data_IF_110877986729
#
_entry.id   IF_110877986729
#
_cell.length_a   1.000
_cell.length_b   1.000
_cell.length_c   1.000
_cell.angle_alpha   90.00
_cell.angle_beta   90.00
_cell.angle_gamma   90.00
#
_symmetry.space_group_name_H-M   'P 1'
#
loop_
_entity.id
_entity.type
_entity.pdbx_description
1 polymer ?
2 non-polymer ?
3 non-polymer ?
4 water ?
#
# COMPACT_ATOMS: atom_id res chain seq x y z
N UNK A 1 -10.96 5.93 16.59
CA UNK A 1 -9.66 6.16 15.90
C UNK A 1 -9.19 4.82 15.39
N UNK A 2 -8.75 4.79 14.14
CA UNK A 2 -8.27 3.56 13.49
C UNK A 2 -6.79 3.36 13.85
N UNK A 3 -6.37 2.13 14.10
CA UNK A 3 -4.96 1.92 14.45
C UNK A 3 -4.09 2.00 13.20
N UNK A 4 -2.77 2.06 13.39
CA UNK A 4 -1.88 2.09 12.24
C UNK A 4 -2.02 0.80 11.44
N UNK A 5 -2.14 -0.34 12.13
CA UNK A 5 -2.27 -1.62 11.40
C UNK A 5 -3.58 -1.70 10.60
N UNK A 6 -4.66 -1.16 11.15
CA UNK A 6 -5.95 -1.19 10.46
C UNK A 6 -5.94 -0.28 9.24
N UNK A 7 -5.24 0.84 9.36
CA UNK A 7 -5.12 1.80 8.29
C UNK A 7 -4.31 1.16 7.18
N UNK A 8 -3.27 0.39 7.54
CA UNK A 8 -2.48 -0.26 6.51
C UNK A 8 -3.36 -1.26 5.73
N UNK A 9 -4.12 -2.09 6.45
CA UNK A 9 -4.98 -3.02 5.74
C UNK A 9 -6.00 -2.29 4.81
N UNK A 10 -6.63 -1.23 5.30
CA UNK A 10 -7.60 -0.51 4.44
C UNK A 10 -6.98 0.16 3.19
N UNK A 11 -5.82 0.79 3.36
CA UNK A 11 -5.21 1.46 2.23
C UNK A 11 -4.47 0.53 1.27
N UNK A 12 -3.90 -0.57 1.77
CA UNK A 12 -3.05 -1.42 0.93
C UNK A 12 -3.38 -2.89 0.63
N UNK A 13 -4.32 -3.49 1.33
CA UNK A 13 -4.55 -4.91 1.08
C UNK A 13 -5.77 -5.17 0.19
N UNK A 14 -5.59 -5.97 -0.85
CA UNK A 14 -6.72 -6.36 -1.69
C UNK A 14 -6.37 -7.77 -2.14
N UNK A 15 -6.26 -8.63 -1.14
CA UNK A 15 -5.90 -10.01 -1.32
C UNK A 15 -6.81 -10.51 -2.35
N UNK A 16 -6.21 -11.07 -3.36
CA UNK A 16 -6.93 -11.54 -4.52
C UNK A 16 -5.98 -12.31 -5.40
N UNK A 22 -8.72 -4.36 -14.98
CA UNK A 22 -9.49 -3.29 -15.59
C UNK A 22 -8.91 -1.88 -15.29
N UNK A 23 -8.93 -1.02 -16.30
CA UNK A 23 -8.36 0.30 -16.13
C UNK A 23 -9.06 1.19 -15.08
N UNK A 24 -10.27 0.82 -14.64
CA UNK A 24 -10.96 1.64 -13.64
C UNK A 24 -10.74 1.15 -12.21
N UNK A 25 -9.92 0.12 -12.05
CA UNK A 25 -9.66 -0.45 -10.72
C UNK A 25 -9.30 0.58 -9.65
N UNK A 26 -8.31 1.42 -9.94
CA UNK A 26 -7.88 2.42 -8.96
C UNK A 26 -8.96 3.43 -8.68
N UNK A 27 -9.69 3.85 -9.70
CA UNK A 27 -10.76 4.80 -9.48
C UNK A 27 -11.80 4.24 -8.50
N UNK A 28 -12.14 2.98 -8.64
CA UNK A 28 -13.11 2.39 -7.71
C UNK A 28 -12.52 2.21 -6.31
N UNK A 29 -11.34 1.59 -6.23
CA UNK A 29 -10.70 1.28 -4.97
C UNK A 29 -10.26 2.45 -4.15
N UNK A 30 -9.71 3.47 -4.78
CA UNK A 30 -9.29 4.65 -4.03
C UNK A 30 -10.51 5.29 -3.38
N UNK A 31 -11.66 5.18 -4.04
CA UNK A 31 -12.90 5.75 -3.50
C UNK A 31 -13.48 4.89 -2.36
N UNK A 32 -13.67 3.59 -2.62
CA UNK A 32 -14.23 2.66 -1.63
C UNK A 32 -13.39 2.59 -0.36
N UNK A 33 -12.07 2.68 -0.51
CA UNK A 33 -11.16 2.61 0.64
C UNK A 33 -10.93 3.97 1.30
N UNK A 34 -11.75 4.94 0.91
CA UNK A 34 -11.73 6.29 1.49
C UNK A 34 -10.41 7.07 1.37
N UNK A 35 -9.74 6.93 0.24
CA UNK A 35 -8.49 7.65 0.03
C UNK A 35 -8.73 8.85 -0.88
N UNK A 36 -10.01 9.18 -1.07
CA UNK A 36 -10.39 10.36 -1.83
C UNK A 36 -11.29 11.28 -0.98
N UNK A 37 -11.20 11.21 0.35
CA UNK A 37 -12.02 12.16 1.12
C UNK A 37 -11.15 13.24 1.76
N UNK A 38 -11.51 14.47 1.43
CA UNK A 38 -10.76 15.64 1.85
C UNK A 38 -9.78 16.04 0.73
N UNK A 39 -9.11 15.05 0.14
CA UNK A 39 -8.18 15.30 -0.91
C UNK A 39 -7.98 13.97 -1.63
N UNK A 40 -7.39 14.02 -2.82
CA UNK A 40 -7.11 12.80 -3.54
C UNK A 40 -5.71 12.34 -3.07
N UNK A 41 -5.60 11.14 -2.50
CA UNK A 41 -4.28 10.65 -2.11
C UNK A 41 -3.56 10.57 -3.47
N UNK A 42 -2.38 11.20 -3.61
CA UNK A 42 -1.74 11.12 -4.94
C UNK A 42 -1.20 9.79 -5.50
N UNK A 43 -0.68 8.94 -4.63
CA UNK A 43 -0.15 7.64 -5.05
C UNK A 43 -0.47 6.62 -3.96
N UNK A 44 -0.83 5.41 -4.36
CA UNK A 44 -1.14 4.38 -3.38
C UNK A 44 -0.89 3.05 -4.03
N UNK A 45 -0.52 2.04 -3.25
CA UNK A 45 -0.28 0.71 -3.79
C UNK A 45 -1.16 -0.31 -3.07
N UNK A 46 -1.77 -1.22 -3.85
CA UNK A 46 -2.60 -2.31 -3.31
C UNK A 46 -1.79 -3.60 -3.52
N UNK A 47 -1.83 -4.51 -2.55
CA UNK A 47 -1.09 -5.76 -2.62
C UNK A 47 -2.11 -6.88 -2.71
N UNK A 48 -1.93 -7.77 -3.69
CA UNK A 48 -2.90 -8.85 -3.90
C UNK A 48 -2.53 -10.22 -3.34
N UNK A 49 -1.64 -10.24 -2.37
CA UNK A 49 -1.24 -11.47 -1.72
C UNK A 49 -2.10 -11.61 -0.45
N UNK A 50 -2.08 -12.79 0.15
CA UNK A 50 -2.88 -13.01 1.36
C UNK A 50 -2.34 -12.13 2.47
N UNK A 51 -3.21 -11.80 3.42
CA UNK A 51 -2.82 -10.98 4.54
C UNK A 51 -1.69 -11.70 5.29
N UNK A 52 -1.75 -13.02 5.33
CA UNK A 52 -0.70 -13.81 5.99
C UNK A 52 0.66 -13.62 5.31
N UNK A 53 0.68 -13.64 3.99
CA UNK A 53 1.95 -13.46 3.28
C UNK A 53 2.52 -12.05 3.47
N UNK A 54 1.64 -11.05 3.57
CA UNK A 54 2.12 -9.70 3.75
C UNK A 54 2.62 -9.49 5.19
N UNK A 55 1.88 -10.00 6.19
CA UNK A 55 2.32 -9.87 7.58
C UNK A 55 3.68 -10.55 7.78
N UNK A 56 3.97 -11.59 6.97
CA UNK A 56 5.21 -12.38 7.03
C UNK A 56 6.44 -11.61 6.60
N UNK A 57 6.22 -10.50 5.90
CA UNK A 57 7.31 -9.67 5.44
C UNK A 57 8.01 -9.06 6.67
N UNK A 58 7.25 -8.88 7.74
CA UNK A 58 7.75 -8.30 8.99
C UNK A 58 8.85 -9.15 9.64
N UNK A 59 9.03 -10.36 9.12
CA UNK A 59 10.04 -11.23 9.66
C UNK A 59 10.97 -11.62 8.54
N UNK A 60 10.95 -10.83 7.46
CA UNK A 60 11.82 -11.07 6.33
C UNK A 60 13.04 -10.12 6.30
N UNK A 61 13.44 -9.60 5.15
CA UNK A 61 14.65 -8.79 5.11
C UNK A 61 14.61 -7.39 5.64
N UNK A 62 15.40 -7.08 6.66
CA UNK A 62 15.41 -5.72 7.21
C UNK A 62 16.15 -4.73 6.28
N UNK A 63 15.53 -3.57 6.05
CA UNK A 63 16.11 -2.54 5.19
C UNK A 63 15.78 -1.23 5.86
N UNK A 64 16.43 -0.16 5.43
CA UNK A 64 16.16 1.14 6.05
C UNK A 64 14.88 1.72 5.44
N UNK A 65 14.12 2.49 6.25
CA UNK A 65 12.88 3.15 5.80
C UNK A 65 13.25 4.44 5.07
N UNK A 66 12.35 4.91 4.20
CA UNK A 66 12.62 6.14 3.48
C UNK A 66 12.84 7.31 4.42
N UNK A 67 12.14 7.31 5.55
CA UNK A 67 12.30 8.39 6.50
C UNK A 67 13.50 8.24 7.44
N UNK A 68 14.24 7.13 7.31
CA UNK A 68 15.43 6.92 8.13
C UNK A 68 15.31 5.91 9.25
N UNK A 69 14.08 5.52 9.59
CA UNK A 69 13.85 4.53 10.63
C UNK A 69 14.36 3.17 10.15
N UNK A 70 14.57 2.25 11.09
CA UNK A 70 15.09 0.95 10.69
C UNK A 70 14.08 -0.19 10.92
N UNK A 71 12.82 0.19 11.18
CA UNK A 71 11.81 -0.84 11.36
C UNK A 71 11.13 -1.25 10.03
N UNK A 72 11.88 -1.20 8.92
CA UNK A 72 11.34 -1.59 7.63
C UNK A 72 11.88 -2.92 7.16
N UNK A 73 11.06 -3.59 6.38
CA UNK A 73 11.37 -4.90 5.88
C UNK A 73 10.93 -5.03 4.43
N UNK A 74 11.73 -5.75 3.68
CA UNK A 74 11.53 -6.02 2.26
C UNK A 74 11.10 -7.49 2.08
N UNK A 75 10.09 -7.70 1.24
CA UNK A 75 9.59 -9.05 0.96
C UNK A 75 10.71 -9.92 0.33
N UNK A 76 10.75 -11.21 0.69
CA UNK A 76 11.77 -12.08 0.10
C UNK A 76 11.47 -12.36 -1.39
N UNK A 77 10.20 -12.29 -1.78
CA UNK A 77 9.78 -12.52 -3.15
C UNK A 77 9.03 -11.33 -3.70
N UNK A 78 8.87 -11.31 -5.02
CA UNK A 78 8.08 -10.26 -5.65
C UNK A 78 6.64 -10.62 -5.25
N UNK A 79 5.77 -9.63 -5.31
CA UNK A 79 4.37 -9.83 -5.00
C UNK A 79 3.55 -9.12 -6.10
N UNK A 80 2.31 -9.57 -6.29
CA UNK A 80 1.41 -8.99 -7.26
C UNK A 80 0.81 -7.76 -6.61
N UNK A 81 1.09 -6.61 -7.21
CA UNK A 81 0.59 -5.34 -6.69
C UNK A 81 0.04 -4.46 -7.84
N UNK A 82 -0.70 -3.43 -7.47
CA UNK A 82 -1.24 -2.47 -8.42
C UNK A 82 -0.90 -1.07 -7.87
N UNK A 83 -0.29 -0.23 -8.69
CA UNK A 83 0.05 1.14 -8.31
C UNK A 83 -1.04 2.05 -8.86
N UNK A 84 -1.57 2.94 -8.03
CA UNK A 84 -2.59 3.90 -8.42
C UNK A 84 -1.92 5.25 -8.33
N UNK A 85 -1.98 6.00 -9.41
CA UNK A 85 -1.36 7.32 -9.44
C UNK A 85 -2.36 8.32 -10.01
N UNK A 86 -2.49 9.45 -9.33
CA UNK A 86 -3.39 10.52 -9.76
C UNK A 86 -2.98 10.99 -11.16
N UNK A 87 -3.96 11.19 -12.03
CA UNK A 87 -3.68 11.65 -13.39
C UNK A 87 -3.62 13.17 -13.38
N UNK A 88 -3.12 13.75 -14.45
CA UNK A 88 -3.04 15.19 -14.52
C UNK A 88 -4.40 15.84 -14.48
N UNK A 89 -5.41 15.17 -15.01
CA UNK A 89 -6.74 15.75 -15.02
C UNK A 89 -7.47 15.67 -13.68
N UNK A 90 -6.92 14.90 -12.76
CA UNK A 90 -7.52 14.73 -11.43
C UNK A 90 -7.60 16.05 -10.68
N UNK A 91 -8.74 16.27 -10.04
CA UNK A 91 -8.96 17.50 -9.30
C UNK A 91 -10.07 17.28 -8.30
N UNK A 92 -9.68 17.24 -7.03
CA UNK A 92 -10.63 17.01 -5.95
C UNK A 92 -11.82 17.96 -6.06
N UNK A 93 -13.06 17.47 -5.79
CA UNK A 93 -13.45 16.12 -5.38
C UNK A 93 -13.64 15.19 -6.54
N UNK A 94 -13.13 15.53 -7.70
CA UNK A 94 -13.25 14.62 -8.85
C UNK A 94 -11.88 13.97 -9.09
N UNK A 95 -11.52 13.02 -8.22
CA UNK A 95 -10.23 12.35 -8.31
C UNK A 95 -10.17 11.40 -9.49
N UNK A 96 -8.97 11.18 -10.03
CA UNK A 96 -8.81 10.29 -11.19
C UNK A 96 -7.45 9.63 -11.10
N UNK A 97 -7.41 8.33 -11.36
CA UNK A 97 -6.20 7.52 -11.24
C UNK A 97 -5.89 6.63 -12.43
N UNK A 98 -4.59 6.45 -12.64
CA UNK A 98 -4.02 5.56 -13.66
C UNK A 98 -3.70 4.29 -12.84
N UNK A 99 -4.14 3.14 -13.34
CA UNK A 99 -3.93 1.84 -12.72
C UNK A 99 -2.78 1.13 -13.45
N UNK A 100 -1.81 0.60 -12.70
CA UNK A 100 -0.66 -0.12 -13.28
C UNK A 100 -0.38 -1.36 -12.42
N UNK A 101 -0.54 -2.54 -13.01
CA UNK A 101 -0.26 -3.78 -12.26
C UNK A 101 1.17 -4.16 -12.56
N UNK A 102 1.87 -4.64 -11.55
CA UNK A 102 3.25 -5.07 -11.71
C UNK A 102 3.51 -6.09 -10.64
N UNK A 103 4.65 -6.74 -10.74
CA UNK A 103 5.04 -7.72 -9.75
C UNK A 103 6.37 -7.21 -9.27
N UNK A 104 6.43 -6.79 -8.01
CA UNK A 104 7.66 -6.25 -7.43
C UNK A 104 7.75 -6.61 -5.97
N UNK A 105 8.91 -6.35 -5.38
CA UNK A 105 9.06 -6.60 -3.96
C UNK A 105 8.41 -5.38 -3.26
N UNK A 106 7.89 -5.60 -2.05
CA UNK A 106 7.33 -4.49 -1.28
C UNK A 106 8.19 -4.25 -0.04
N UNK A 107 8.21 -3.00 0.42
CA UNK A 107 8.96 -2.66 1.62
C UNK A 107 7.92 -2.01 2.53
N UNK A 108 7.77 -2.55 3.74
CA UNK A 108 6.79 -2.04 4.70
C UNK A 108 7.43 -1.77 6.03
N UNK A 109 6.88 -0.81 6.78
CA UNK A 109 7.36 -0.55 8.13
C UNK A 109 6.48 -1.46 9.01
N UNK A 110 7.05 -2.00 10.08
CA UNK A 110 6.29 -2.88 10.97
C UNK A 110 6.35 -2.37 12.39
N UNK A 111 5.26 -2.58 13.12
CA UNK A 111 5.22 -2.12 14.49
C UNK A 111 4.16 -2.85 15.29
N UNK A 112 4.21 -2.65 16.60
CA UNK A 112 3.26 -3.26 17.51
C UNK A 112 3.73 -4.62 17.96
N UNK A 113 2.95 -5.20 18.87
CA UNK A 113 3.21 -6.55 19.41
C UNK A 113 1.89 -7.26 19.24
N UNK A 114 1.81 -8.24 18.32
CA UNK A 114 2.90 -8.71 17.43
C UNK A 114 3.25 -7.66 16.34
N UNK A 115 4.47 -7.73 15.85
CA UNK A 115 4.94 -6.81 14.82
C UNK A 115 4.15 -7.04 13.54
N UNK A 116 3.40 -6.03 13.09
CA UNK A 116 2.63 -6.17 11.86
C UNK A 116 2.87 -4.94 10.98
N UNK A 117 2.52 -5.03 9.68
CA UNK A 117 2.73 -3.85 8.83
C UNK A 117 1.95 -2.61 9.29
N UNK A 118 2.62 -1.47 9.37
CA UNK A 118 1.97 -0.21 9.74
C UNK A 118 2.19 0.95 8.72
N UNK A 119 2.84 0.65 7.60
CA UNK A 119 3.08 1.68 6.60
C UNK A 119 3.64 1.04 5.35
N UNK A 120 3.15 1.44 4.19
CA UNK A 120 3.68 0.92 2.93
C UNK A 120 4.80 1.88 2.53
N UNK A 121 6.04 1.43 2.56
CA UNK A 121 7.15 2.33 2.27
C UNK A 121 7.54 2.48 0.82
N UNK A 122 7.55 1.37 0.08
CA UNK A 122 8.01 1.38 -1.28
C UNK A 122 7.84 0.03 -1.94
N UNK A 123 7.99 0.01 -3.25
CA UNK A 123 7.96 -1.25 -4.01
C UNK A 123 9.31 -1.16 -4.68
N UNK A 124 9.94 -2.29 -4.92
CA UNK A 124 11.25 -2.22 -5.52
C UNK A 124 11.52 -3.36 -6.51
X LIG B 1 3.32 5.06 -1.16
X LIG B 1 2.66 4.03 -1.79
X LIG B 1 3.44 3.32 -2.67
X LIG B 1 4.77 3.52 -2.95
X LIG B 1 5.38 4.58 -2.22
X LIG B 1 4.65 5.31 -1.38
X LIG B 1 1.49 3.75 -1.59
X LIG B 1 5.31 2.84 -3.81
X LIG B 1 0.62 7.91 3.55
X LIG B 1 -0.47 7.08 4.16
X LIG B 1 0.34 9.32 3.15
X LIG B 1 1.87 7.88 4.54
X LIG B 1 4.80 8.54 0.85
X LIG B 1 3.50 9.14 0.67
X LIG B 1 2.46 8.06 0.56
X LIG B 1 2.74 7.25 -0.60
X LIG B 1 2.44 7.15 1.78
X LIG B 1 1.10 7.07 2.27
X LIG B 1 2.77 5.75 1.24
X LIG B 1 2.02 4.69 1.76
X LIG B 1 2.53 5.91 -0.26
X LIG C 1 -0.60 4.56 10.88
X LIG C 1 0.14 5.12 9.80
X LIG C 1 1.55 5.35 10.24
X LIG C 1 2.43 5.54 9.10
X LIG C 1 1.72 6.57 11.11
X LIG C 1 1.47 6.21 12.47
X LIG C 1 3.18 6.94 10.90
X LIG C 1 4.02 6.22 11.78
X LIG C 1 3.42 6.48 9.46
X LIG C 1 4.74 6.07 9.01
X LIG C 1 5.53 6.55 7.99
X LIG C 1 6.71 5.98 7.92
X LIG C 1 6.69 5.05 8.96
X LIG C 1 7.65 4.14 9.43
X LIG C 1 8.88 4.02 8.91
X LIG C 1 7.31 3.36 10.47
X LIG C 1 6.09 3.49 11.00
X LIG C 1 5.10 4.30 10.65
X LIG C 1 5.48 5.08 9.61
#
# INVERSE_FOLDING_TARGET
KESAAAKFERQHMDSGNSPSSSSNYCNLMMCCRKMTQGKCKPVNTFVHESLADVKAVCSQKKVTCKNGQTNCYQSKSTMRITDCRETGSSKYPNCAYKTTQVEKHIIVACGGKPSVPVHFDASV
U3P N1 C2 N3 C4 C5 C6 O2 O4 P O1P O2P O3P O5' C5' C4' O4' C3' O3' C2' O2' C1'
ADN O5' C5' C4' O4' C3' O3' C2' O2' C1' N9 C8 N7 C5 C6 N6 N1 C2 N3 C4
#
